data_IF_800859752879
#
_entry.id   IF_800859752879
#
_cell.length_a   1.000
_cell.length_b   1.000
_cell.length_c   1.000
_cell.angle_alpha   90.00
_cell.angle_beta   90.00
_cell.angle_gamma   90.00
#
_symmetry.space_group_name_H-M   'P 1'
#
loop_
_entity.id
_entity.type
_entity.pdbx_description
1 polymer ?
#
# COMPACT_ATOMS: atom_id res chain seq x y z
N UNK A 1 32.06 3.12 -20.39
CA UNK A 1 31.93 2.45 -21.74
C UNK A 1 30.74 2.88 -22.62
N UNK A 2 30.40 3.59 -23.04
CA UNK A 2 28.61 4.14 -23.68
C UNK A 2 29.04 3.63 -25.50
N UNK A 3 28.01 2.54 -25.57
CA UNK A 3 27.87 1.52 -26.34
C UNK A 3 26.30 1.88 -27.40
N UNK A 4 26.31 2.62 -28.26
CA UNK A 4 24.82 2.37 -29.07
C UNK A 4 24.76 1.96 -30.16
N UNK A 5 23.43 1.48 -30.34
CA UNK A 5 22.94 0.39 -31.36
C UNK A 5 22.67 1.25 -32.78
N UNK A 6 22.86 1.05 -33.90
CA UNK A 6 22.86 1.25 -35.14
C UNK A 6 22.37 0.10 -35.78
N UNK A 7 20.47 1.12 -36.31
CA UNK A 7 19.54 -0.19 -37.02
C UNK A 7 18.51 0.87 -37.58
N UNK A 8 18.52 -0.24 -38.76
CA UNK A 8 16.77 0.37 -39.40
C UNK A 8 15.54 -0.72 -38.82
N UNK A 9 14.40 -0.06 -39.15
CA UNK A 9 13.26 -0.54 -38.43
C UNK A 9 12.08 -0.21 -39.56
N UNK A 10 11.41 -1.33 -39.57
CA UNK A 10 10.04 -1.06 -40.25
C UNK A 10 8.68 -1.43 -39.11
N UNK A 11 7.92 -0.38 -38.72
CA UNK A 11 6.52 -0.18 -38.27
C UNK A 11 5.30 -0.98 -39.22
N UNK A 12 4.88 -1.82 -38.94
CA UNK A 12 3.47 -1.78 -39.66
C UNK A 12 2.30 -1.55 -38.84
N UNK A 13 1.44 -0.64 -39.22
CA UNK A 13 0.34 -0.64 -38.54
C UNK A 13 -1.27 -1.75 -38.75
N UNK A 14 -1.87 -1.63 -37.80
CA UNK A 14 -3.12 -3.06 -37.74
C UNK A 14 -3.94 -1.94 -38.76
N UNK A 15 -4.46 -0.98 -38.55
CA UNK A 15 -5.07 -0.60 -39.49
C UNK A 15 -4.28 0.38 -40.58
N UNK A 16 -3.52 -0.38 -41.51
CA UNK A 16 -2.93 0.43 -42.96
C UNK A 16 -1.76 1.37 -42.62
N UNK A 17 -1.16 1.32 -43.30
CA UNK A 17 0.45 2.18 -43.41
C UNK A 17 1.47 1.80 -42.64
N UNK A 18 2.57 1.96 -42.93
CA UNK A 18 3.91 2.14 -42.01
C UNK A 18 4.97 3.21 -42.21
N UNK A 19 5.60 3.18 -41.29
CA UNK A 19 7.40 3.80 -40.39
C UNK A 19 8.16 3.10 -41.07
N UNK A 20 8.80 3.60 -41.82
CA UNK A 20 10.51 3.37 -41.58
C UNK A 20 11.75 4.22 -41.12
N UNK A 21 12.93 3.56 -40.57
CA UNK A 21 13.62 4.29 -40.54
C UNK A 21 14.95 3.74 -40.92
N UNK A 22 15.99 4.51 -41.44
CA UNK A 22 17.16 4.04 -41.69
C UNK A 22 18.41 4.79 -40.53
N UNK A 23 19.52 4.00 -40.27
CA UNK A 23 20.14 4.36 -39.39
C UNK A 23 20.19 4.82 -38.15
N UNK A 24 18.95 4.26 -37.59
CA UNK A 24 18.57 5.27 -36.16
C UNK A 24 19.53 4.95 -34.95
N UNK A 25 20.02 5.52 -34.11
CA UNK A 25 20.95 5.43 -33.21
C UNK A 25 20.56 5.15 -31.95
N UNK A 26 20.80 4.12 -31.09
CA UNK A 26 20.22 4.60 -29.46
C UNK A 26 21.26 4.38 -28.35
N UNK A 27 21.05 4.66 -27.49
CA UNK A 27 22.08 4.23 -26.51
C UNK A 27 21.89 2.97 -25.75
N UNK A 28 22.74 2.20 -25.67
CA UNK A 28 22.26 0.93 -24.80
C UNK A 28 23.21 0.68 -23.91
N UNK A 29 22.92 0.07 -22.62
CA UNK A 29 23.94 -0.28 -21.36
C UNK A 29 23.75 -2.17 -21.79
N UNK A 30 25.18 -2.37 -21.80
CA UNK A 30 25.51 -3.39 -22.07
C UNK A 30 26.32 -3.04 -23.22
N UNK A 31 26.59 -4.68 -23.89
CA UNK A 31 27.35 -5.06 -24.98
C UNK A 31 26.10 -5.50 -26.05
N UNK A 32 25.07 -5.79 -25.88
CA UNK A 32 23.80 -6.02 -26.67
C UNK A 32 22.39 -5.38 -26.56
N UNK A 33 21.42 -6.08 -27.05
CA UNK A 33 20.32 -5.59 -26.72
C UNK A 33 19.18 -6.37 -27.98
N UNK A 34 17.69 -6.60 -27.56
CA UNK A 34 17.45 -7.49 -28.41
C UNK A 34 16.86 -6.97 -29.43
N UNK A 35 15.81 -7.36 -30.45
CA UNK A 35 14.95 -6.46 -31.93
C UNK A 35 14.04 -6.26 -31.09
N UNK A 36 12.92 -7.20 -29.90
CA UNK A 36 11.96 -6.70 -29.20
C UNK A 36 12.26 -5.82 -28.29
N UNK A 37 13.14 -5.77 -27.84
CA UNK A 37 13.35 -4.37 -26.65
C UNK A 37 13.73 -3.07 -27.67
N UNK A 38 14.12 -3.15 -29.13
CA UNK A 38 14.40 -1.99 -29.73
C UNK A 38 13.38 -1.72 -30.62
N UNK A 39 12.35 -2.96 -30.53
CA UNK A 39 10.70 -2.21 -31.01
C UNK A 39 10.22 -1.38 -30.57
N UNK A 40 10.14 -2.18 -28.84
CA UNK A 40 9.26 -2.01 -27.99
C UNK A 40 9.36 -0.34 -27.39
N UNK A 41 10.98 -0.28 -27.31
CA UNK A 41 11.41 1.61 -27.23
C UNK A 41 11.07 2.61 -27.98
N UNK A 42 11.27 1.73 -29.46
CA UNK A 42 10.99 2.63 -30.27
C UNK A 42 8.87 3.36 -30.71
N UNK A 43 8.23 2.26 -30.29
CA UNK A 43 7.03 2.03 -30.38
C UNK A 43 6.75 3.01 -29.16
N UNK A 44 6.97 2.76 -28.14
CA UNK A 44 6.99 3.90 -26.49
C UNK A 44 7.35 5.15 -26.77
N UNK A 45 8.57 5.37 -27.72
CA UNK A 45 9.12 6.91 -27.71
C UNK A 45 8.70 7.50 -28.72
N UNK A 46 8.12 6.88 -29.60
CA UNK A 46 7.07 8.04 -30.96
C UNK A 46 5.78 7.83 -30.19
N UNK A 47 5.35 7.14 -29.29
CA UNK A 47 4.32 7.35 -28.95
C UNK A 47 3.13 6.91 -29.88
N UNK A 48 3.64 5.37 -30.71
CA UNK A 48 2.77 5.11 -31.50
C UNK A 48 1.57 4.20 -31.44
N UNK A 49 0.04 4.30 -32.26
CA UNK A 49 -0.90 3.60 -31.31
C UNK A 49 -0.74 2.46 -32.75
N UNK A 50 -1.87 1.11 -32.36
CA UNK A 50 -2.15 0.51 -33.41
C UNK A 50 -1.23 -0.45 -33.99
N UNK A 51 0.26 -0.54 -33.62
CA UNK A 51 1.45 -1.20 -33.82
C UNK A 51 1.13 -2.82 -34.06
N UNK A 52 1.04 -3.16 -35.23
CA UNK A 52 0.98 -4.18 -35.76
C UNK A 52 2.73 -5.22 -35.58
N UNK A 53 3.12 -5.60 -36.68
CA UNK A 53 4.33 -6.40 -37.00
C UNK A 53 5.88 -5.34 -37.21
N UNK A 54 6.61 -5.41 -36.50
CA UNK A 54 7.31 -4.22 -36.47
C UNK A 54 8.86 -5.32 -36.54
N UNK A 55 10.19 -4.71 -37.36
CA UNK A 55 10.66 -5.91 -38.12
C UNK A 55 12.59 -4.59 -37.82
N UNK A 56 13.39 -5.10 -36.90
CA UNK A 56 14.50 -4.39 -36.75
C UNK A 56 15.58 -5.01 -37.97
N UNK A 57 16.21 -4.18 -38.33
CA UNK A 57 17.40 -4.65 -39.83
C UNK A 57 18.64 -3.90 -39.22
N UNK A 58 19.30 -4.63 -40.27
CA UNK A 58 20.68 -4.12 -40.38
C UNK A 58 21.51 -3.78 -38.90
N UNK A 59 21.20 -4.32 -37.58
CA UNK A 59 21.53 -4.16 -36.48
C UNK A 59 22.97 -4.01 -36.11
N UNK A 60 23.48 -2.87 -35.82
CA UNK A 60 25.09 -2.79 -35.51
C UNK A 60 25.28 -2.31 -33.95
N UNK A 61 26.33 -3.06 -33.02
CA UNK A 61 26.92 -2.27 -31.78
C UNK A 61 28.19 -1.62 -32.01
N UNK A 62 28.15 -0.36 -32.23
CA UNK A 62 28.64 1.23 -31.96
C UNK A 62 29.19 1.15 -30.30
N UNK A 63 30.75 1.90 -30.25
CA UNK A 63 31.54 2.34 -29.16
C UNK A 63 32.09 3.51 -30.05
N UNK A 64 31.28 4.40 -28.77
CA UNK A 64 31.34 5.84 -29.37
C UNK A 64 31.58 6.54 -28.31
N UNK A 65 32.42 7.74 -27.44
CA UNK A 65 32.33 8.77 -26.46
C UNK A 65 30.95 9.62 -26.87
N UNK A 66 30.07 9.52 -25.94
CA UNK A 66 28.83 10.71 -26.19
C UNK A 66 27.98 11.28 -24.93
N UNK A 67 27.78 12.81 -25.01
CA UNK A 67 27.77 13.24 -24.18
C UNK A 67 26.32 13.50 -23.29
N UNK A 68 25.13 12.24 -23.42
CA UNK A 68 24.10 12.19 -23.17
C UNK A 68 23.88 11.17 -21.98
N UNK A 69 23.73 11.56 -20.65
CA UNK A 69 23.41 10.43 -19.71
C UNK A 69 21.98 9.64 -20.25
N UNK A 70 22.26 8.67 -20.62
CA UNK A 70 21.03 7.49 -20.87
C UNK A 70 19.71 7.94 -19.80
N UNK A 71 18.47 8.35 -20.10
CA UNK A 71 17.75 8.22 -19.61
C UNK A 71 17.18 7.29 -19.52
N UNK A 72 17.72 5.81 -18.56
CA UNK A 72 17.27 5.26 -17.88
C UNK A 72 16.73 5.77 -16.60
N UNK A 73 15.56 6.06 -16.66
CA UNK A 73 14.76 5.66 -15.29
C UNK A 73 14.06 4.03 -15.61
N UNK A 74 15.26 3.72 -15.05
CA UNK A 74 14.97 2.16 -14.61
C UNK A 74 13.20 2.24 -14.41
N UNK A 75 12.29 1.96 -14.89
CA UNK A 75 10.99 1.75 -14.14
C UNK A 75 11.33 1.02 -13.03
N UNK A 76 11.91 1.19 -11.41
CA UNK A 76 12.33 0.84 -10.58
C UNK A 76 10.93 0.26 -10.39
N UNK A 77 10.26 -0.42 -10.76
CA UNK A 77 8.79 -1.51 -10.27
C UNK A 77 8.97 -1.07 -8.60
N UNK A 78 8.67 -0.30 -7.90
CA UNK A 78 8.12 0.17 -6.46
C UNK A 78 7.60 -1.41 -6.29
N UNK A 79 8.25 -1.88 -4.71
CA UNK A 79 7.48 -2.79 -3.80
C UNK A 79 6.46 -2.19 -3.40
N UNK A 80 5.21 -3.21 -3.91
CA UNK A 80 4.31 -2.98 -2.27
C UNK A 80 3.84 -3.99 -1.86
N UNK A 81 4.10 -3.78 -0.84
CA UNK A 81 3.87 -5.16 0.78
C UNK A 81 2.47 -4.38 0.87
N UNK A 82 1.49 -5.41 1.02
CA UNK A 82 0.26 -5.80 2.11
C UNK A 82 0.54 -5.91 2.97
N UNK A 83 -0.07 -5.11 3.88
CA UNK A 83 -0.09 -4.90 5.40
C UNK A 83 -1.38 -5.38 5.85
N UNK A 84 -2.15 -5.57 5.30
CA UNK A 84 -3.56 -5.75 5.69
C UNK A 84 -3.67 -7.26 5.68
N UNK A 85 -4.71 -7.73 6.72
CA UNK A 85 -4.95 -9.30 6.88
C UNK A 85 -6.85 -9.32 5.82
N UNK A 86 -7.20 -10.49 5.52
CA UNK A 86 -8.39 -10.39 4.42
C UNK A 86 -9.08 -10.66 4.91
N UNK A 87 -10.21 -9.66 5.07
CA UNK A 87 -11.82 -9.95 5.59
C UNK A 87 -12.67 -10.96 4.96
N UNK A 88 -13.20 -12.05 5.55
CA UNK A 88 -14.05 -13.29 4.52
C UNK A 88 -15.49 -13.28 5.96
N UNK A 89 -16.36 -13.88 5.05
CA UNK A 89 -17.17 -14.06 6.29
C UNK A 89 -17.23 -14.83 7.62
N UNK A 90 -17.85 -14.35 8.18
CA UNK A 90 -17.63 -14.97 10.16
C UNK A 90 -16.22 -14.53 10.30
N UNK A 91 -15.04 -13.74 9.72
CA UNK A 91 -14.46 -13.30 10.75
C UNK A 91 -14.40 -12.66 11.20
N UNK A 92 -13.97 -12.83 12.73
CA UNK A 92 -13.87 -12.77 14.01
C UNK A 92 -12.72 -11.43 14.04
N UNK A 93 -12.95 -10.22 14.47
CA UNK A 93 -12.26 -9.12 14.64
C UNK A 93 -12.19 -9.17 16.39
N UNK A 94 -12.63 -8.88 16.92
CA UNK A 94 -12.84 -8.35 18.21
C UNK A 94 -13.67 -9.31 18.52
N UNK A 95 -13.83 -10.08 19.93
CA UNK A 95 -14.96 -11.00 20.79
C UNK A 95 -16.20 -9.96 21.31
N UNK A 96 -17.29 -10.73 20.94
CA UNK A 96 -18.68 -9.65 21.24
C UNK A 96 -19.05 -8.97 19.86
N UNK A 97 -18.34 -8.34 19.11
CA UNK A 97 -18.95 -7.97 17.52
C UNK A 97 -19.72 -8.83 16.72
N UNK A 98 -20.36 -8.43 15.85
CA UNK A 98 -20.78 -9.58 14.92
C UNK A 98 -19.87 -9.27 13.76
N UNK A 99 -19.46 -10.62 13.18
CA UNK A 99 -18.79 -10.91 12.29
C UNK A 99 -19.32 -10.46 10.96
N UNK A 100 -18.57 -10.44 10.18
CA UNK A 100 -19.16 -9.55 8.73
C UNK A 100 -19.83 -10.91 8.15
N UNK A 101 -20.97 -10.34 7.40
CA UNK A 101 -21.50 -11.31 6.51
C UNK A 101 -21.25 -10.94 5.33
N UNK A 102 -20.62 -11.26 4.09
CA UNK A 102 -20.42 -11.68 2.64
C UNK A 102 -21.17 -12.05 1.99
N UNK A 103 -22.03 -11.81 1.17
CA UNK A 103 -22.91 -13.31 0.29
C UNK A 103 -23.62 -12.08 -0.77
N UNK A 104 -24.12 -12.90 -1.68
CA UNK A 104 -24.41 -12.36 -3.03
C UNK A 104 -25.87 -11.38 -2.78
N UNK A 105 -25.50 -10.08 -3.97
CA UNK A 105 -27.08 -9.30 -3.68
C UNK A 105 -27.77 -10.17 -4.59
N UNK A 106 -26.94 -10.33 -5.77
CA UNK A 106 -26.59 -11.13 -7.49
C UNK A 106 -26.12 -12.35 -7.53
N UNK A 107 -26.60 -13.27 -7.39
CA UNK A 107 -25.74 -14.06 -7.75
C UNK A 107 -25.06 -14.51 -9.03
N UNK A 108 -24.30 -15.29 -9.63
CA UNK A 108 -24.05 -15.48 -11.09
C UNK A 108 -25.00 -15.65 -12.13
N UNK A 109 -25.31 -17.17 -11.35
CA UNK A 109 -26.32 -18.24 -11.85
C UNK A 109 -27.75 -16.56 -11.77
N UNK A 110 -28.16 -16.53 -10.99
CA UNK A 110 -29.46 -15.62 -10.86
C UNK A 110 -29.13 -14.25 -11.95
N UNK A 111 -27.75 -13.81 -12.12
CA UNK A 111 -27.31 -12.67 -13.02
C UNK A 111 -27.74 -13.38 -14.69
N UNK A 112 -28.00 -14.73 -14.93
CA UNK A 112 -28.49 -14.62 -16.00
C UNK A 112 -29.93 -14.37 -16.78
N UNK A 113 -30.65 -14.41 -15.67
CA UNK A 113 -31.90 -14.16 -16.22
C UNK A 113 -31.77 -12.56 -16.46
N UNK A 114 -31.04 -11.66 -16.40
CA UNK A 114 -31.04 -10.13 -16.96
C UNK A 114 -29.50 -9.91 -18.00
N UNK A 115 -29.30 -11.33 -18.18
CA UNK A 115 -28.04 -10.80 -19.23
C UNK A 115 -28.56 -11.57 -20.05
N UNK A 116 -27.75 -10.98 -21.41
CA UNK A 116 -27.63 -12.01 -22.36
C UNK A 116 -26.95 -13.14 -22.27
N UNK A 117 -27.07 -14.63 -23.25
CA UNK A 117 -26.68 -15.89 -22.91
C UNK A 117 -24.82 -15.38 -23.05
N UNK A 118 -24.14 -15.80 -22.21
CA UNK A 118 -22.31 -16.10 -22.23
C UNK A 118 -21.88 -14.38 -21.44
N UNK A 119 -23.08 -13.90 -20.72
CA UNK A 119 -22.84 -13.12 -19.73
C UNK A 119 -23.71 -12.40 -18.63
N UNK A 120 -22.26 -12.70 -16.80
CA UNK A 120 -23.10 -13.31 -15.71
C UNK A 120 -21.91 -12.58 -15.06
N UNK A 121 -22.45 -11.94 -13.71
CA UNK A 121 -22.02 -10.95 -12.85
C UNK A 121 -22.48 -11.22 -11.51
N UNK A 122 -21.42 -10.98 -11.06
CA UNK A 122 -21.83 -11.24 -9.28
C UNK A 122 -22.24 -9.59 -8.62
N UNK A 123 -23.09 -9.80 -7.80
CA UNK A 123 -23.05 -8.33 -7.46
C UNK A 123 -22.66 -9.05 -5.50
N UNK A 124 -21.80 -8.48 -4.67
CA UNK A 124 -22.07 -8.71 -3.63
C UNK A 124 -22.95 -8.00 -2.77
N UNK A 125 -22.86 -8.45 -1.17
CA UNK A 125 -23.64 -7.37 -0.14
C UNK A 125 -22.78 -7.93 0.86
N UNK A 126 -22.39 -6.65 1.26
CA UNK A 126 -21.41 -6.77 2.84
C UNK A 126 -22.45 -6.39 3.73
N UNK A 127 -22.58 -6.74 5.25
CA UNK A 127 -23.32 -6.36 6.20
C UNK A 127 -21.87 -6.50 7.07
N UNK A 128 -21.07 -5.54 7.75
CA UNK A 128 -20.13 -5.68 8.73
C UNK A 128 -20.36 -4.30 9.65
N UNK A 129 -20.00 -4.71 10.84
CA UNK A 129 -19.10 -3.20 11.72
C UNK A 129 -17.61 -3.09 10.85
N UNK A 130 -17.76 -1.59 11.17
CA UNK A 130 -16.60 -0.81 10.56
C UNK A 130 -15.12 -1.24 10.93
N UNK A 131 -14.97 -1.78 12.28
CA UNK A 131 -14.08 -2.34 13.07
C UNK A 131 -13.61 -3.75 12.80
N UNK A 132 -14.00 -4.20 11.09
CA UNK A 132 -13.22 -5.28 10.80
C UNK A 132 -12.41 -5.16 10.05
N UNK A 133 -11.09 -6.51 10.38
CA UNK A 133 -9.73 -7.05 9.22
C UNK A 133 -8.94 -5.82 10.44
N UNK A 134 -7.91 -5.34 8.99
CA UNK A 134 -6.68 -4.23 9.28
C UNK A 134 -7.99 -3.19 8.92
N UNK A 135 -7.65 -1.87 9.90
CA UNK A 135 -8.65 -0.91 9.89
C UNK A 135 -8.37 0.08 10.26
N UNK A 136 -8.82 1.71 9.91
CA UNK A 136 -8.12 2.97 10.33
C UNK A 136 -8.97 3.40 11.14
N UNK A 137 -9.32 4.05 12.59
CA UNK A 137 -9.91 5.54 12.86
C UNK A 137 -9.02 6.58 13.38
N UNK A 138 -10.23 7.52 12.55
CA UNK A 138 -10.40 8.79 12.90
C UNK A 138 -11.03 9.46 14.15
N UNK A 139 -10.63 10.72 14.11
CA UNK A 139 -11.40 11.40 15.58
C UNK A 139 -13.15 11.55 15.69
N UNK A 140 -13.83 11.12 14.46
CA UNK A 140 -15.24 11.05 14.78
C UNK A 140 -15.46 9.63 15.61
N UNK A 141 -14.10 8.30 15.77
CA UNK A 141 -14.26 7.14 16.40
C UNK A 141 -14.59 7.86 17.89
N UNK A 142 -13.60 8.42 18.18
CA UNK A 142 -14.17 8.73 19.97
C UNK A 142 -14.99 9.78 20.52
N UNK A 143 -14.58 11.10 19.73
CA UNK A 143 -15.33 11.97 19.41
C UNK A 143 -16.68 12.82 18.61
N UNK A 144 -17.99 12.80 18.98
CA UNK A 144 -18.81 12.63 18.51
C UNK A 144 -18.78 13.86 17.63
N UNK A 145 -18.29 15.18 17.51
CA UNK A 145 -17.81 16.12 16.87
C UNK A 145 -16.91 16.45 16.00
N UNK A 146 -15.51 15.03 16.02
CA UNK A 146 -14.67 14.95 15.66
C UNK A 146 -15.07 14.41 13.95
N UNK A 147 -13.56 15.04 12.70
CA UNK A 147 -14.18 14.74 11.68
C UNK A 147 -14.51 13.30 11.36
N UNK A 148 -15.07 13.06 10.74
CA UNK A 148 -15.29 11.38 9.96
C UNK A 148 -14.78 11.32 8.57
N UNK A 149 -14.57 9.80 8.62
CA UNK A 149 -13.40 9.67 7.44
C UNK A 149 -13.85 10.17 5.64
N UNK A 150 -14.96 10.61 5.91
CA UNK A 150 -15.22 12.18 4.55
C UNK A 150 -14.17 13.04 4.50
N UNK A 151 -14.63 13.73 6.07
CA UNK A 151 -13.50 15.23 6.10
C UNK A 151 -12.52 15.11 6.10
N UNK A 152 -11.74 13.80 6.75
CA UNK A 152 -9.86 14.12 6.73
C UNK A 152 -9.22 13.64 5.45
N UNK A 153 -8.39 14.77 5.47
CA UNK A 153 -8.16 15.02 4.09
C UNK A 153 -7.10 13.76 3.58
N UNK A 154 -6.91 13.51 2.27
CA UNK A 154 -5.60 12.79 1.75
C UNK A 154 -4.52 12.80 2.27
N UNK A 155 -4.08 13.72 2.09
CA UNK A 155 -2.61 13.86 3.49
C UNK A 155 -2.44 13.40 4.28
N UNK A 156 -3.40 12.71 5.06
CA UNK A 156 -3.00 11.80 6.23
C UNK A 156 -3.37 10.77 6.51
N UNK A 157 -3.45 10.15 4.65
CA UNK A 157 -3.73 8.84 4.65
C UNK A 157 -2.91 8.02 3.74
N UNK A 158 -2.13 8.59 2.89
CA UNK A 158 -1.53 8.18 1.27
C UNK A 158 0.16 8.66 1.70
N UNK A 159 1.21 8.43 1.09
CA UNK A 159 2.14 8.26 0.55
C UNK A 159 2.89 8.72 2.03
N UNK A 160 2.63 8.39 3.51
CA UNK A 160 3.37 9.08 4.65
C UNK A 160 4.64 8.29 4.29
N UNK A 161 5.73 9.27 4.72
CA UNK A 161 7.01 8.62 5.01
C UNK A 161 6.85 7.74 6.61
N UNK A 162 7.59 6.81 6.43
CA UNK A 162 7.13 5.73 7.56
C UNK A 162 8.73 5.24 8.15
N UNK A 163 8.16 4.98 9.46
CA UNK A 163 8.91 4.43 10.36
C UNK A 163 8.38 3.23 10.74
N UNK A 164 9.65 1.79 10.93
CA UNK A 164 9.07 0.54 11.12
C UNK A 164 9.70 0.51 12.84
N UNK A 165 9.29 0.25 14.12
CA UNK A 165 9.58 0.74 15.28
C UNK A 165 9.40 -1.14 15.70
N UNK A 166 10.41 -1.48 16.20
CA UNK A 166 10.52 -2.93 16.39
C UNK A 166 10.54 -3.24 17.47
N UNK A 167 9.36 -3.69 18.49
CA UNK A 167 9.27 -4.23 20.04
C UNK A 167 8.75 -5.40 20.34
N UNK A 168 9.11 -6.65 20.22
CA UNK A 168 8.47 -7.66 20.05
C UNK A 168 7.75 -8.36 21.51
N UNK A 169 6.73 -8.12 20.98
CA UNK A 169 6.00 -9.07 22.34
C UNK A 169 6.55 -10.26 23.89
N UNK A 170 7.50 -10.89 23.40
CA UNK A 170 8.37 -11.55 23.99
C UNK A 170 9.13 -10.98 24.99
N UNK A 171 9.45 -9.27 24.87
CA UNK A 171 10.20 -8.71 25.31
C UNK A 171 9.59 -7.61 26.58
N UNK A 172 8.00 -7.26 25.85
CA UNK A 172 6.98 -5.90 26.27
C UNK A 172 6.00 -6.31 25.88
N UNK A 173 4.96 -6.39 26.86
CA UNK A 173 3.41 -5.81 26.16
C UNK A 173 3.21 -4.53 26.08
N UNK A 174 3.73 -3.64 27.51
CA UNK A 174 3.30 -2.17 27.23
C UNK A 174 4.63 -1.58 26.77
N UNK A 175 4.14 -0.56 25.55
CA UNK A 175 4.79 -0.12 25.46
C UNK A 175 4.81 1.48 25.51
N UNK A 176 6.10 2.01 26.00
CA UNK A 176 6.62 2.95 26.50
C UNK A 176 6.89 4.15 25.57
N UNK A 177 7.15 5.52 26.10
CA UNK A 177 7.69 6.62 25.68
C UNK A 177 9.32 6.35 25.33
N UNK A 178 9.99 5.47 26.48
CA UNK A 178 11.25 5.32 26.42
C UNK A 178 12.05 4.36 25.25
N UNK A 179 10.86 3.48 24.56
CA UNK A 179 10.98 2.89 23.46
C UNK A 179 11.22 3.57 22.63
N UNK A 180 10.60 4.91 22.22
CA UNK A 180 10.44 5.88 21.34
C UNK A 180 11.29 6.87 20.99
N UNK A 181 12.04 7.30 22.11
CA UNK A 181 12.41 8.33 22.13
C UNK A 181 13.97 8.45 21.28
N UNK A 182 14.63 7.16 20.55
CA UNK A 182 15.64 7.05 19.78
C UNK A 182 15.81 7.00 18.48
N UNK A 183 14.07 7.61 18.40
CA UNK A 183 13.47 7.51 16.68
C UNK A 183 13.25 8.88 16.19
N UNK A 184 13.69 9.06 15.32
CA UNK A 184 13.00 10.37 13.96
C UNK A 184 11.82 10.10 13.79
N UNK A 185 11.06 10.54 14.26
CA UNK A 185 9.56 9.81 13.81
C UNK A 185 8.70 11.38 13.39
N UNK A 186 8.85 12.95 13.64
CA UNK A 186 8.05 13.66 13.58
C UNK A 186 7.70 13.84 12.01
N UNK A 187 6.49 13.66 11.65
CA UNK A 187 5.60 14.21 10.83
C UNK A 187 6.03 12.93 9.71
N UNK A 188 6.04 11.64 10.68
CA UNK A 188 5.82 10.43 9.51
C UNK A 188 4.86 9.61 10.18
N UNK A 189 4.45 8.55 9.51
CA UNK A 189 3.86 7.34 10.04
C UNK A 189 4.71 6.35 10.85
N UNK A 190 4.39 6.00 11.80
CA UNK A 190 4.97 5.32 12.75
C UNK A 190 4.18 4.16 12.99
N UNK A 191 4.82 3.34 12.30
CA UNK A 191 4.50 1.35 12.66
C UNK A 191 5.53 0.82 13.61
N UNK A 192 4.43 0.31 14.61
CA UNK A 192 4.86 -0.26 15.95
C UNK A 192 4.86 -2.00 15.65
N UNK A 193 5.91 -2.17 14.94
CA UNK A 193 6.19 -3.78 15.22
C UNK A 193 6.39 -4.55 16.50
N UNK A 194 5.12 -5.36 16.51
CA UNK A 194 5.42 -6.46 17.99
C UNK A 194 5.47 -7.91 17.57
N UNK A 195 5.02 -8.55 16.60
CA UNK A 195 5.33 -9.50 15.65
C UNK A 195 3.45 -10.35 16.26
N UNK A 196 2.64 -9.42 16.93
CA UNK A 196 1.85 -10.12 17.66
C UNK A 196 0.52 -10.39 16.33
N UNK A 197 0.72 -10.50 14.51
CA UNK A 197 0.22 -10.58 13.74
C UNK A 197 0.00 -11.93 13.68
N UNK A 198 1.56 -13.22 14.15
CA UNK A 198 1.45 -14.74 13.97
C UNK A 198 0.41 -15.15 14.41
N UNK A 199 -0.16 -14.04 15.70
CA UNK A 199 -1.46 -14.85 16.49
C UNK A 199 -2.60 -14.68 16.14
N UNK A 200 -2.95 -13.90 14.81
CA UNK A 200 -4.18 -13.52 13.84
C UNK A 200 -5.25 -14.78 13.90
N UNK A 201 -6.42 -14.32 14.23
CA UNK A 201 -7.65 -15.02 14.20
C UNK A 201 -7.43 -16.45 15.20
N UNK A 202 -6.17 -16.20 16.07
CA UNK A 202 -6.71 -17.32 17.08
C UNK A 202 -6.97 -16.77 18.65
N UNK A 203 -7.56 -17.66 19.47
CA UNK A 203 -8.01 -17.30 20.84
C UNK A 203 -7.19 -16.34 21.21
N UNK A 204 -5.84 -16.77 21.15
CA UNK A 204 -4.97 -15.87 21.76
C UNK A 204 -4.69 -14.63 21.27
N UNK A 205 -4.75 -13.81 20.05
CA UNK A 205 -4.91 -12.67 19.44
C UNK A 205 -5.57 -11.56 20.42
N UNK A 206 -6.90 -12.29 21.06
CA UNK A 206 -7.66 -11.02 21.42
C UNK A 206 -7.17 -11.13 23.52
N UNK A 207 -6.56 -11.62 23.31
CA UNK A 207 -6.14 -11.74 24.87
C UNK A 207 -4.55 -11.20 25.20
N UNK A 208 -4.09 -10.62 26.46
CA UNK A 208 -2.93 -10.17 26.30
C UNK A 208 -1.96 -9.71 25.61
N UNK A 209 -2.92 -9.30 24.48
CA UNK A 209 -2.02 -8.32 23.38
C UNK A 209 -0.76 -7.25 23.93
N UNK A 210 -0.12 -6.92 23.12
CA UNK A 210 0.62 -5.29 23.19
C UNK A 210 0.07 -4.07 23.04
N UNK A 211 0.53 -3.64 23.78
CA UNK A 211 -0.52 -2.03 23.75
C UNK A 211 0.29 -1.03 23.58
N UNK A 212 0.17 0.38 23.33
CA UNK A 212 0.86 1.92 23.68
C UNK A 212 0.21 2.18 25.00
N UNK A 213 1.38 2.75 26.01
CA UNK A 213 1.13 3.42 27.08
C UNK A 213 0.40 4.55 26.68
N UNK A 214 -0.45 5.62 28.10
CA UNK A 214 -0.50 6.87 27.40
C UNK A 214 0.72 7.76 27.82
N UNK A 215 1.67 7.68 27.86
CA UNK A 215 3.12 8.06 28.06
C UNK A 215 3.25 7.70 26.67
N UNK A 216 2.80 7.01 25.71
CA UNK A 216 3.55 6.65 24.69
C UNK A 216 3.02 7.35 23.97
N UNK A 217 1.61 7.37 24.16
CA UNK A 217 0.49 8.60 23.20
C UNK A 217 1.04 9.90 23.56
N UNK A 218 1.14 10.40 24.31
CA UNK A 218 2.01 12.16 24.28
C UNK A 218 2.43 11.96 23.96
N UNK A 219 3.99 11.33 23.94
CA UNK A 219 5.23 11.49 23.44
C UNK A 219 4.95 11.78 21.76
N UNK A 220 4.43 10.38 21.22
CA UNK A 220 3.93 10.67 20.22
C UNK A 220 3.26 11.59 19.35
N UNK A 221 1.86 12.42 20.39
CA UNK A 221 1.40 13.45 19.59
C UNK A 221 2.12 14.65 20.00
N UNK A 222 3.04 14.86 20.85
CA UNK A 222 4.40 15.87 20.96
C UNK A 222 5.19 15.66 20.19
N UNK A 223 5.86 14.72 19.71
CA UNK A 223 6.27 14.58 18.11
C UNK A 223 5.97 15.09 16.87
N UNK A 224 4.60 15.42 16.82
CA UNK A 224 3.43 15.31 15.62
C UNK A 224 3.60 14.65 14.75
N UNK A 225 3.69 13.49 14.99
CA UNK A 225 3.53 12.39 13.92
C UNK A 225 2.03 12.40 12.90
N UNK A 226 2.32 11.67 11.90
CA UNK A 226 1.29 11.90 10.98
C UNK A 226 0.02 10.78 11.24
N UNK A 227 0.67 9.36 11.73
CA UNK A 227 -0.18 8.34 11.41
C UNK A 227 0.42 7.17 12.47
N UNK A 228 -0.45 6.56 13.34
CA UNK A 228 0.35 5.34 14.25
C UNK A 228 -0.37 4.45 13.71
N UNK A 229 0.25 3.01 13.60
CA UNK A 229 -0.11 1.66 13.02
C UNK A 229 0.71 0.75 13.99
N UNK A 230 -0.19 -0.08 15.03
CA UNK A 230 -0.07 -1.26 15.27
C UNK A 230 -0.38 -2.41 14.59
N UNK A 231 0.80 -3.65 14.21
CA UNK A 231 0.14 -4.97 14.38
C UNK A 231 -0.45 -5.73 15.63
N UNK A 232 -0.88 -5.68 16.61
CA UNK A 232 -1.53 -5.97 17.82
C UNK A 232 -3.51 -6.00 17.78
N UNK A 233 -4.02 -6.63 18.64
CA UNK A 233 -5.20 -6.24 18.43
C UNK A 233 -6.11 -5.38 19.00
N UNK A 234 -5.26 -4.23 19.64
CA UNK A 234 -5.88 -2.80 20.07
C UNK A 234 -4.59 -2.21 20.69
N UNK A 235 -4.30 -0.92 20.21
CA UNK A 235 -3.52 -0.41 20.21
C UNK A 235 -3.60 0.62 22.08
N UNK A 236 -4.15 0.17 22.96
CA UNK A 236 -4.86 0.66 24.01
C UNK A 236 -4.48 -0.60 24.82
N UNK A 237 -4.28 -0.43 26.25
CA UNK A 237 -5.11 -1.99 26.49
C UNK A 237 -6.29 -2.16 26.93
N UNK A 238 -6.55 -3.62 26.74
CA UNK A 238 -7.71 -3.83 26.96
C UNK A 238 -8.32 -4.22 28.58
N UNK A 239 -7.16 -4.21 29.36
CA UNK A 239 -7.67 -4.69 30.86
C UNK A 239 -8.83 -3.44 31.46
N UNK A 240 -8.41 -2.26 31.21
CA UNK A 240 -9.23 -1.11 31.25
C UNK A 240 -10.30 -0.73 30.77
N UNK A 241 -10.95 0.39 30.43
CA UNK A 241 -12.28 0.81 29.57
C UNK A 241 -11.11 2.45 29.23
N UNK A 242 -10.51 2.84 29.72
CA UNK A 242 -10.39 4.91 29.97
C UNK A 242 -9.79 4.56 28.44
N UNK A 243 -8.81 3.82 27.59
CA UNK A 243 -8.39 3.93 26.08
C UNK A 243 -7.85 5.48 25.88
N UNK A 244 -6.59 5.55 26.95
CA UNK A 244 -5.98 7.18 26.73
C UNK A 244 -5.60 6.77 25.31
N UNK A 245 -4.82 6.21 24.56
CA UNK A 245 -3.95 6.09 23.84
C UNK A 245 -5.20 7.05 22.23
N UNK A 246 -6.35 6.02 22.26
CA UNK A 246 -7.44 6.66 21.24
C UNK A 246 -7.67 8.11 21.90
N UNK A 247 -7.92 8.08 22.69
CA UNK A 247 -8.26 9.84 23.24
C UNK A 247 -7.21 10.61 23.17
N UNK A 248 -6.36 10.48 23.22
CA UNK A 248 -4.70 11.35 22.88
C UNK A 248 -4.34 11.52 21.50
N UNK A 249 -4.28 10.82 20.85
CA UNK A 249 -4.55 10.45 19.33
C UNK A 249 -5.47 11.18 18.55
N UNK A 250 -6.12 10.68 18.52
CA UNK A 250 -7.41 10.84 17.65
C UNK A 250 -7.66 12.49 18.03
N UNK A 251 -7.74 12.89 19.40
CA UNK A 251 -8.05 14.31 19.66
C UNK A 251 -6.71 15.30 19.06
N UNK A 252 -5.67 14.58 18.69
CA UNK A 252 -4.60 15.87 18.04
C UNK A 252 -4.75 15.51 16.55
N UNK A 253 -5.65 14.90 16.09
CA UNK A 253 -6.27 14.61 14.88
C UNK A 253 -5.33 12.90 14.07
N UNK A 254 -4.24 12.43 14.81
CA UNK A 254 -3.24 11.54 14.65
C UNK A 254 -4.01 10.18 14.31
N UNK A 255 -4.19 9.73 12.81
CA UNK A 255 -5.13 8.33 12.39
C UNK A 255 -4.39 7.20 12.79
N UNK A 256 -4.95 6.19 13.42
CA UNK A 256 -4.64 5.07 14.31
C UNK A 256 -5.06 3.70 13.47
N UNK A 257 -4.11 3.43 12.99
CA UNK A 257 -4.23 1.85 11.99
C UNK A 257 -4.29 0.91 12.71
N UNK A 258 -4.79 -0.33 13.11
CA UNK A 258 -4.81 -2.00 14.21
C UNK A 258 -4.86 -2.91 12.67
N UNK A 259 -4.74 -4.02 13.93
CA UNK A 259 -4.73 -5.36 13.08
C UNK A 259 -3.24 -4.72 11.75
N UNK A 260 -2.28 -4.20 11.51
CA UNK A 260 -1.48 -4.70 10.44
C UNK A 260 -0.91 -5.70 10.39
N UNK A 261 -0.77 -6.42 9.71
CA UNK A 261 0.62 -7.70 9.93
C UNK A 261 1.51 -7.36 8.41
N UNK A 262 2.19 -8.69 8.53
CA UNK A 262 3.93 -8.09 7.62
C UNK A 262 4.40 -7.14 8.20
N UNK A 263 4.62 -6.32 9.10
CA UNK A 263 5.49 -5.60 9.30
C UNK A 263 7.32 -5.90 9.09
N UNK A 264 7.28 -7.33 9.60
CA UNK A 264 8.71 -7.78 9.25
C UNK A 264 9.00 -8.02 8.06
N UNK A 265 8.40 -7.56 6.73
CA UNK A 265 8.78 -7.64 5.82
C UNK A 265 9.70 -5.78 5.29
N UNK A 266 9.34 -5.18 5.93
CA UNK A 266 9.64 -3.60 6.00
C UNK A 266 11.07 -3.44 6.41
N UNK A 267 11.63 -2.47 5.97
CA UNK A 267 13.23 -1.95 6.04
C UNK A 267 12.53 -0.79 7.44
N UNK A 268 13.62 -0.75 8.29
CA UNK A 268 13.03 0.27 9.37
C UNK A 268 12.66 2.01 8.62
N UNK A 269 13.32 2.33 8.01
CA UNK A 269 13.09 3.40 7.19
C UNK A 269 13.03 3.46 5.58
N UNK A 270 13.13 4.70 4.91
CA UNK A 270 12.91 4.83 3.43
C UNK A 270 11.87 3.85 2.72
N UNK A 271 10.58 4.24 3.28
CA UNK A 271 9.18 3.82 2.71
C UNK A 271 7.91 4.40 2.79
N UNK A 272 7.04 4.63 2.31
CA UNK A 272 5.96 5.61 2.22
C UNK A 272 5.19 4.09 2.65
N UNK A 273 4.13 4.80 3.16
CA UNK A 273 2.67 4.26 4.00
C UNK A 273 1.69 4.73 3.49
N UNK A 274 0.68 4.14 3.03
CA UNK A 274 -0.83 3.93 2.65
C UNK A 274 -2.00 3.34 2.91
N UNK A 275 -2.71 4.26 3.85
CA UNK A 275 -3.71 3.02 4.74
C UNK A 275 -5.28 4.23 4.44
N UNK A 276 -5.74 4.08 2.63
CA UNK A 276 -6.95 4.85 2.32
C UNK A 276 -8.49 4.44 2.93
N UNK A 277 -9.29 4.73 3.58
CA UNK A 277 -10.51 4.07 3.60
C UNK A 277 -11.31 4.81 2.45
N UNK A 278 -12.46 4.08 2.27
CA UNK A 278 -13.73 4.13 1.41
C UNK A 278 -14.20 5.76 2.21
N UNK A 279 -14.78 6.54 1.52
CA UNK A 279 -15.09 8.02 1.92
C UNK A 279 -16.56 7.90 2.48
N UNK A 280 -16.96 7.21 3.68
CA UNK A 280 -17.94 7.00 4.14
C UNK A 280 -18.36 8.43 4.91
N UNK A 281 -19.59 8.93 5.06
CA UNK A 281 -20.34 9.78 6.25
C UNK A 281 -20.81 8.80 6.92
N UNK A 282 -20.48 9.61 8.38
CA UNK A 282 -20.69 8.98 9.82
C UNK A 282 -20.23 7.87 10.38
N UNK A 283 -18.80 8.14 9.83
CA UNK A 283 -18.11 6.36 10.25
C UNK A 283 -16.93 7.34 10.88
N UNK A 284 -16.50 6.39 11.57
CA UNK A 284 -15.25 6.87 12.75
C UNK A 284 -14.01 5.97 12.15
N UNK A 285 -14.61 4.49 11.53
CA UNK A 285 -13.57 3.70 11.67
C UNK A 285 -13.79 2.70 10.27
N UNK A 286 -12.75 2.50 9.65
CA UNK A 286 -13.55 1.16 8.42
C UNK A 286 -11.98 0.80 8.07
N UNK A 287 -12.82 -0.57 7.42
CA UNK A 287 -11.73 -1.21 7.15
C UNK A 287 -10.35 -0.51 5.74
N UNK A 288 -8.95 -0.95 5.76
CA UNK A 288 -8.50 -0.78 4.84
C UNK A 288 -7.39 -1.43 4.36
N UNK A 289 -6.91 -1.54 2.67
CA UNK A 289 -5.98 -2.04 2.28
C UNK A 289 -4.78 -1.05 2.27
N UNK A 290 -4.11 -1.25 3.76
CA UNK A 290 -2.87 -0.65 4.47
C UNK A 290 -1.85 -1.39 3.21
N UNK A 291 -0.67 -0.45 3.04
CA UNK A 291 -0.06 -0.78 1.98
C UNK A 291 1.69 -0.34 2.26
N UNK A 292 2.79 -0.33 2.03
CA UNK A 292 3.90 0.29 1.91
C UNK A 292 4.49 -0.16 0.32
N UNK A 293 5.13 1.22 0.41
CA UNK A 293 5.78 0.91 -1.26
C UNK A 293 7.03 1.23 -0.93
N UNK A 294 8.08 0.75 -1.20
CA UNK A 294 9.39 0.58 -1.23
C UNK A 294 9.88 1.07 -2.79
N UNK A 295 10.52 2.00 -2.50
CA UNK A 295 11.08 2.96 -3.42
C UNK A 295 12.98 1.45 -3.72
N UNK A 296 13.10 0.86 -4.79
CA UNK A 296 14.36 0.79 -5.10
C UNK A 296 15.53 1.81 -5.07
N UNK A 297 16.08 1.74 -4.02
CA UNK A 297 17.40 2.59 -4.01
C UNK A 297 18.70 1.73 -4.38
N UNK A 298 19.34 2.05 -5.52
CA UNK A 298 20.17 1.23 -5.99
C UNK A 298 21.59 1.45 -5.34
#
# INVERSE_FOLDING_TARGET
MDKRVKFDFEIYFTNGGSIKGEDFRLDILGDNISDKELADYIIEDLRLLMVGQTKILNKEILTEPHKRKPINKKIENDLLIDLSHTIEHGLVTYKGLPAPIVCDYLSRENSKQFYEVGTEFQIGKIEMVTNTGTYIDCPFHRFENGKDLSEVGLECFTDLDAIVIRIPFSETLAITEEHLKNYEIRNRAVLIHTGWDSNWNTEKYYENHPYLTEGAAKYLRDCSIKLVGIDSHNIDSTLGKTRPVHTTLLGAEILIVEHLCNLYLLPKDGFTFSAIPPKFKGVGTFPVRAMAKLTKTN
#
